data_IF_844781215616
#
_entry.id   IF_844781215616
#
_cell.length_a   1.000
_cell.length_b   1.000
_cell.length_c   1.000
_cell.angle_alpha   90.00
_cell.angle_beta   90.00
_cell.angle_gamma   90.00
#
_symmetry.space_group_name_H-M   'P 1'
#
loop_
_entity.id
_entity.type
_entity.pdbx_description
1 polymer ?
#
# COMPACT_ATOMS: atom_id res chain seq x y z
N UNK A 1 36.35 -18.80 -33.99
CA UNK A 1 34.92 -17.99 -34.21
C UNK A 1 34.32 -17.94 -32.90
N UNK A 2 34.25 -17.28 -32.01
CA UNK A 2 33.30 -17.14 -30.64
C UNK A 2 32.01 -16.59 -30.95
N UNK A 3 30.82 -17.06 -31.08
CA UNK A 3 29.59 -16.56 -31.09
C UNK A 3 29.00 -15.70 -29.91
N UNK A 4 28.79 -14.02 -29.97
CA UNK A 4 28.52 -13.81 -29.09
C UNK A 4 27.04 -14.00 -28.41
N UNK A 5 26.65 -14.28 -27.79
CA UNK A 5 25.13 -14.50 -27.28
C UNK A 5 24.16 -13.19 -27.25
N UNK A 6 23.68 -12.77 -27.28
CA UNK A 6 22.66 -11.41 -27.29
C UNK A 6 22.18 -11.30 -25.94
N UNK A 7 22.84 -9.82 -25.94
CA UNK A 7 22.79 -9.10 -24.79
C UNK A 7 21.38 -9.56 -24.14
N UNK A 8 20.67 -10.30 -23.26
CA UNK A 8 19.42 -10.28 -22.55
C UNK A 8 18.64 -9.11 -21.50
N UNK A 9 17.85 -8.47 -22.39
CA UNK A 9 17.86 -7.13 -21.53
C UNK A 9 16.68 -7.64 -20.55
N UNK A 10 17.76 -7.56 -19.36
CA UNK A 10 16.79 -7.51 -17.67
C UNK A 10 16.18 -6.61 -17.26
N UNK A 11 14.82 -6.96 -17.90
CA UNK A 11 13.75 -5.76 -17.45
C UNK A 11 13.98 -6.14 -15.27
N UNK A 12 13.86 -5.15 -14.87
CA UNK A 12 13.95 -5.82 -13.33
C UNK A 12 12.62 -5.78 -13.10
N UNK A 13 12.05 -6.78 -12.23
CA UNK A 13 10.67 -6.88 -11.59
C UNK A 13 10.63 -5.33 -11.25
N UNK A 14 8.78 -5.46 -11.63
CA UNK A 14 8.50 -3.77 -10.68
C UNK A 14 8.43 -4.26 -8.89
N UNK A 15 8.79 -3.16 -8.36
CA UNK A 15 9.00 -3.41 -6.84
C UNK A 15 7.94 -3.52 -6.39
N UNK A 16 7.72 -5.09 -6.04
CA UNK A 16 6.31 -5.54 -4.93
C UNK A 16 6.65 -5.03 -3.32
N UNK A 17 5.87 -4.58 -3.16
CA UNK A 17 5.61 -4.33 -1.55
C UNK A 17 5.30 -5.43 -0.83
N UNK A 18 5.67 -6.09 0.25
CA UNK A 18 4.45 -6.84 1.31
C UNK A 18 4.18 -5.84 2.84
N UNK A 19 2.80 -5.68 3.03
CA UNK A 19 2.10 -4.90 4.08
C UNK A 19 2.24 -5.86 5.09
N UNK A 20 3.20 -6.07 6.24
CA UNK A 20 2.73 -7.35 7.26
C UNK A 20 2.24 -6.60 8.43
N UNK A 21 0.97 -7.20 8.77
CA UNK A 21 -0.01 -7.47 9.72
C UNK A 21 -0.22 -8.11 10.62
N UNK A 22 0.01 -7.98 11.78
CA UNK A 22 -0.21 -8.75 13.12
C UNK A 22 -1.84 -8.89 13.56
N UNK A 23 -2.41 -9.97 13.53
CA UNK A 23 -3.99 -10.13 13.38
C UNK A 23 -3.60 -10.73 15.48
N UNK A 24 -4.17 -10.05 16.27
CA UNK A 24 -3.71 -10.95 17.39
C UNK A 24 -5.30 -11.50 17.86
N UNK A 25 -6.07 -11.64 17.21
CA UNK A 25 -7.63 -12.04 17.82
C UNK A 25 -7.07 -13.32 17.27
N UNK A 26 -6.71 -13.98 16.31
CA UNK A 26 -6.59 -15.37 15.73
C UNK A 26 -4.99 -15.64 15.90
N UNK A 27 -3.75 -14.93 16.55
CA UNK A 27 -2.59 -15.37 16.76
C UNK A 27 -1.88 -15.50 14.90
N UNK A 28 -2.27 -14.47 13.93
CA UNK A 28 -1.91 -14.62 13.23
C UNK A 28 -1.39 -13.56 12.09
N UNK A 29 -0.56 -13.92 11.41
CA UNK A 29 0.45 -12.90 10.47
C UNK A 29 -0.24 -12.72 9.30
N UNK A 30 -0.70 -11.55 8.69
CA UNK A 30 -1.23 -11.25 7.37
C UNK A 30 -0.46 -10.62 6.93
N UNK A 31 -0.09 -11.46 5.90
CA UNK A 31 0.66 -10.40 4.52
C UNK A 31 0.08 -9.99 3.43
N UNK A 32 -0.44 -8.54 3.26
CA UNK A 32 -1.07 -8.33 1.87
C UNK A 32 0.39 -7.77 0.55
N UNK A 33 0.25 -8.63 -0.29
CA UNK A 33 0.85 -8.01 -1.27
C UNK A 33 0.30 -7.07 -2.29
N UNK A 34 1.52 -5.81 -2.57
CA UNK A 34 0.79 -4.41 -3.12
C UNK A 34 2.23 -4.20 -4.52
N UNK A 35 1.59 -4.21 -5.59
CA UNK A 35 1.97 -3.90 -6.99
C UNK A 35 3.20 -2.33 -6.61
N UNK A 36 2.35 -1.58 -5.94
CA UNK A 36 2.94 -0.26 -5.55
C UNK A 36 2.16 0.49 -4.57
N UNK A 37 2.84 1.29 -3.44
CA UNK A 37 1.76 1.68 -2.31
C UNK A 37 1.18 3.12 -3.59
N UNK A 38 -0.06 3.71 -3.20
CA UNK A 38 -0.55 4.78 -3.83
C UNK A 38 0.36 6.58 -3.14
N UNK A 39 1.67 6.01 -2.47
CA UNK A 39 2.20 7.02 -1.75
C UNK A 39 3.76 6.66 -1.81
N UNK A 40 4.84 7.37 -1.63
CA UNK A 40 6.48 6.91 -2.25
C UNK A 40 6.49 7.24 -0.49
N UNK A 41 6.85 7.92 0.62
CA UNK A 41 7.06 8.26 1.88
C UNK A 41 6.10 8.75 2.70
N UNK A 42 6.09 8.45 3.86
CA UNK A 42 5.14 9.21 5.20
C UNK A 42 5.34 10.68 5.05
N UNK A 43 6.08 11.37 4.34
CA UNK A 43 5.98 12.64 4.28
C UNK A 43 4.99 13.14 3.46
N UNK A 44 5.02 12.45 2.26
CA UNK A 44 3.46 12.35 0.60
C UNK A 44 2.42 12.04 1.20
N UNK A 45 2.55 11.42 2.53
CA UNK A 45 0.99 11.05 2.93
C UNK A 45 0.76 12.96 4.10
N UNK A 46 1.58 12.76 4.76
CA UNK A 46 1.60 14.08 5.58
C UNK A 46 1.24 15.42 4.81
N UNK A 47 1.62 15.62 3.77
CA UNK A 47 1.35 16.42 2.74
C UNK A 47 0.05 16.35 1.75
N UNK A 48 -0.61 15.48 1.62
CA UNK A 48 -1.86 14.86 0.75
C UNK A 48 -2.64 16.12 0.99
N UNK A 49 -3.61 16.30 -0.10
CA UNK A 49 -4.60 17.47 0.46
C UNK A 49 -5.82 15.88 0.99
N UNK A 50 -7.10 16.28 1.42
CA UNK A 50 -7.64 15.56 2.00
C UNK A 50 -8.49 14.62 1.12
N UNK A 51 -8.73 15.41 -0.02
CA UNK A 51 -9.26 14.09 -1.33
C UNK A 51 -8.42 13.43 -1.82
N UNK A 52 -7.11 13.49 -1.52
CA UNK A 52 -6.16 12.63 -2.28
C UNK A 52 -5.91 11.49 -1.24
N UNK A 53 -5.95 12.21 0.39
CA UNK A 53 -6.24 11.30 1.36
C UNK A 53 -7.35 10.04 1.44
N UNK A 54 -9.00 10.48 0.87
CA UNK A 54 -10.15 9.47 0.74
C UNK A 54 -9.26 8.44 -0.74
N UNK A 55 -8.86 8.88 -1.52
CA UNK A 55 -8.45 8.17 -2.67
C UNK A 55 -7.21 7.08 -2.69
N UNK A 56 -6.35 7.57 -1.84
CA UNK A 56 -5.70 6.62 -1.36
C UNK A 56 -6.03 5.33 -0.64
N UNK A 57 -7.00 6.04 0.79
CA UNK A 57 -7.45 5.06 1.52
C UNK A 57 -8.35 3.90 0.75
N UNK A 58 -9.19 4.37 -0.47
CA UNK A 58 -10.28 3.58 -1.47
C UNK A 58 -8.92 2.72 -2.16
N UNK A 59 -7.81 2.90 -2.55
CA UNK A 59 -6.96 2.31 -3.69
C UNK A 59 -6.59 1.14 -2.73
N UNK A 60 -5.97 1.11 -1.32
CA UNK A 60 -5.62 0.54 -0.29
C UNK A 60 -6.86 -0.17 -0.07
N UNK A 61 -8.22 0.41 0.42
CA UNK A 61 -9.03 -0.36 0.41
C UNK A 61 -9.75 -2.17 -0.71
N UNK A 62 -9.25 -2.01 -1.81
CA UNK A 62 -9.27 -2.47 -2.89
C UNK A 62 -8.03 -3.49 -2.84
N UNK A 63 -7.04 -3.73 -1.96
CA UNK A 63 -5.94 -4.33 -2.13
C UNK A 63 -5.86 -5.27 -0.65
N UNK A 64 -6.24 -4.30 0.53
CA UNK A 64 -6.18 -5.23 1.98
C UNK A 64 -7.49 -5.69 2.14
N UNK A 65 -7.20 -6.98 3.02
CA UNK A 65 -8.12 -7.62 3.70
C UNK A 65 -9.38 -6.93 3.91
N UNK A 66 -10.38 -7.40 4.36
CA UNK A 66 -11.38 -7.42 4.64
C UNK A 66 -11.32 -6.52 6.28
N UNK A 67 -10.80 -7.28 7.54
CA UNK A 67 -10.40 -6.96 8.57
C UNK A 67 -9.87 -5.53 8.64
N UNK A 68 -8.94 -5.35 7.32
CA UNK A 68 -7.67 -3.97 7.40
C UNK A 68 -8.06 -2.73 6.69
N UNK A 69 -9.26 -3.28 6.31
CA UNK A 69 -10.08 -1.84 5.29
C UNK A 69 -9.97 -0.97 6.52
N UNK A 70 -9.76 0.58 5.86
CA UNK A 70 -10.14 1.70 6.52
C UNK A 70 -11.70 2.13 6.65
N UNK A 71 -12.61 2.34 7.46
CA UNK A 71 -13.57 2.88 7.08
C UNK A 71 -13.70 4.01 6.44
N UNK A 72 -14.50 4.33 5.44
CA UNK A 72 -14.97 5.68 4.68
C UNK A 72 -16.50 6.10 4.58
N UNK A 73 -17.11 5.51 6.06
CA UNK A 73 -18.64 6.19 5.90
C UNK A 73 -18.93 7.41 6.30
N UNK A 74 -19.85 8.13 5.68
CA UNK A 74 -19.62 9.65 6.11
C UNK A 74 -20.75 10.13 7.66
N UNK A 75 -20.14 11.34 7.83
CA UNK A 75 -18.91 12.12 7.25
C UNK A 75 -17.89 11.78 8.22
N UNK A 76 -16.55 11.13 7.75
CA UNK A 76 -15.51 11.04 8.13
C UNK A 76 -14.59 12.11 8.41
N UNK A 77 -13.57 12.84 8.80
CA UNK A 77 -12.45 13.39 9.04
C UNK A 77 -11.62 13.07 8.20
N UNK A 78 -11.17 13.53 7.30
CA UNK A 78 -10.19 12.99 6.45
C UNK A 78 -8.30 13.10 7.66
N UNK A 79 -8.16 14.11 8.40
CA UNK A 79 -7.67 13.21 9.35
C UNK A 79 -7.51 12.51 10.43
N UNK A 80 -8.37 12.02 10.33
CA UNK A 80 -8.58 10.39 10.86
C UNK A 80 -8.25 9.24 10.14
N UNK A 81 -9.00 9.26 8.84
CA UNK A 81 -8.82 8.84 7.46
C UNK A 81 -7.21 8.56 7.56
N UNK A 82 -6.19 9.89 7.43
CA UNK A 82 -4.63 9.95 7.44
C UNK A 82 -4.05 9.00 8.55
N UNK A 83 -4.54 9.05 9.76
CA UNK A 83 -4.50 8.80 11.18
C UNK A 83 -4.26 6.95 10.29
N UNK A 84 -5.33 6.51 10.51
CA UNK A 84 -5.70 4.92 10.16
C UNK A 84 -4.69 4.39 8.94
N UNK A 85 -4.60 5.29 7.88
CA UNK A 85 -2.87 5.27 7.04
C UNK A 85 -1.95 5.18 7.50
N UNK A 86 -1.69 5.94 7.83
CA UNK A 86 -0.67 5.88 8.85
C UNK A 86 -0.37 4.57 9.98
N UNK A 87 -1.17 4.04 10.25
CA UNK A 87 -1.11 2.62 10.96
C UNK A 87 -0.57 1.33 10.38
N UNK A 88 -1.00 1.65 9.21
CA UNK A 88 -0.86 0.11 8.11
C UNK A 88 0.48 0.16 7.67
N UNK A 89 1.26 0.80 7.61
CA UNK A 89 2.31 1.35 6.71
C UNK A 89 3.91 1.73 7.95
#
# INVERSE_FOLDING_TARGET
KHIRSPAQHYTPPLPCMALQNSDHSIDAVVISTLLKLPFCCHEDLLTMTPARIIAVAQEMNERLPEALRIDLSEPRDPIDIRRELERLV
#
